data_IF_264055665727
#
_entry.id   IF_264055665727
#
_cell.length_a   1.000
_cell.length_b   1.000
_cell.length_c   1.000
_cell.angle_alpha   90.00
_cell.angle_beta   90.00
_cell.angle_gamma   90.00
#
_symmetry.space_group_name_H-M   'P 1'
#
loop_
_entity.id
_entity.type
_entity.pdbx_description
1 polymer ?
#
# COMPACT_ATOMS: atom_id res chain seq x y z
N UNK A 1 7.85 12.57 17.42
CA UNK A 1 7.12 11.90 15.62
C UNK A 1 6.06 10.44 15.70
N UNK A 2 5.54 9.77 15.24
CA UNK A 2 4.69 8.60 15.83
C UNK A 2 5.84 7.91 15.74
N UNK A 3 5.66 6.63 16.18
CA UNK A 3 6.22 5.61 16.32
C UNK A 3 6.12 4.82 15.37
N UNK A 4 4.89 5.03 14.83
CA UNK A 4 4.39 3.59 13.84
C UNK A 4 3.23 4.22 12.91
N UNK A 5 3.53 3.73 12.11
CA UNK A 5 2.26 3.60 10.97
C UNK A 5 1.33 2.48 10.90
N UNK A 6 -0.28 3.19 10.43
CA UNK A 6 -1.20 2.06 9.95
C UNK A 6 -1.33 2.06 8.30
N UNK A 7 -1.11 0.95 8.16
CA UNK A 7 -0.78 0.15 6.35
C UNK A 7 -1.20 -0.44 5.79
N UNK A 8 -2.39 -0.13 5.15
CA UNK A 8 -3.22 -1.49 4.05
C UNK A 8 -2.30 -2.61 3.69
N UNK A 9 -2.45 -3.46 3.63
CA UNK A 9 -1.33 -4.70 3.29
C UNK A 9 -2.33 -5.70 2.56
N UNK A 10 -2.35 -6.38 1.66
CA UNK A 10 -2.65 -7.53 0.77
C UNK A 10 -1.67 -8.42 0.22
N UNK A 11 -1.19 -9.91 0.97
CA UNK A 11 -0.45 -10.62 0.70
C UNK A 11 -0.52 -11.26 -0.68
N UNK A 12 -2.14 -11.45 -1.04
CA UNK A 12 -2.46 -12.42 -1.85
C UNK A 12 -3.64 -11.60 -3.01
N UNK A 13 -3.58 -12.12 -4.32
CA UNK A 13 -5.03 -11.24 -5.41
C UNK A 13 -6.49 -11.85 -4.71
N UNK A 14 -6.85 -10.80 -4.93
CA UNK A 14 -8.52 -11.41 -5.01
C UNK A 14 -9.56 -9.97 -4.35
N UNK A 15 -10.67 -10.72 -3.99
CA UNK A 15 -11.91 -9.49 -3.88
C UNK A 15 -10.81 -8.56 -2.91
N UNK A 16 -11.00 -7.46 -2.83
CA UNK A 16 -10.14 -6.43 -2.26
C UNK A 16 -10.94 -6.41 -0.84
N UNK A 17 -12.41 -6.78 -0.42
CA UNK A 17 -12.73 -6.93 0.86
C UNK A 17 -12.25 -7.68 1.74
N UNK A 18 -12.10 -9.02 0.99
CA UNK A 18 -11.86 -10.39 1.20
C UNK A 18 -10.02 -10.40 1.65
N UNK A 19 -9.27 -9.80 1.27
CA UNK A 19 -7.53 -9.62 0.96
C UNK A 19 -6.82 -8.89 2.00
N UNK A 20 -8.08 -7.10 1.91
CA UNK A 20 -7.20 -6.07 2.47
C UNK A 20 -6.95 -6.50 3.40
N UNK A 21 -6.06 -6.12 4.71
CA UNK A 21 -5.80 -6.40 5.56
C UNK A 21 -5.31 -4.71 6.49
N UNK A 22 -5.62 -4.26 7.77
CA UNK A 22 -4.74 -3.23 8.08
C UNK A 22 -3.84 -3.75 9.06
N UNK A 23 -2.48 -2.98 8.79
CA UNK A 23 -1.08 -3.45 9.91
C UNK A 23 -0.41 -2.35 10.63
N UNK A 24 -0.02 -2.33 11.78
CA UNK A 24 0.78 -1.59 12.22
C UNK A 24 2.40 -1.68 11.71
N UNK A 25 3.16 -0.82 11.35
CA UNK A 25 4.48 -0.79 11.11
C UNK A 25 5.48 0.17 12.02
N UNK A 26 6.78 -0.17 12.14
CA UNK A 26 7.53 1.25 12.57
C UNK A 26 7.38 2.25 11.66
N UNK A 27 7.29 3.67 12.10
CA UNK A 27 8.06 4.62 11.11
C UNK A 27 9.29 4.55 10.64
N UNK A 28 8.71 4.73 9.12
CA UNK A 28 10.13 4.44 8.17
C UNK A 28 11.46 5.35 8.47
N UNK A 29 12.35 4.60 8.34
CA UNK A 29 13.68 6.16 8.06
C UNK A 29 13.83 5.78 6.38
N UNK A 30 14.15 7.12 6.19
CA UNK A 30 14.30 7.41 4.98
C UNK A 30 16.01 7.22 4.60
N UNK A 31 16.44 6.30 3.58
CA UNK A 31 18.06 6.80 2.65
C UNK A 31 18.30 8.42 2.52
N UNK A 32 19.31 7.67 1.89
CA UNK A 32 20.11 9.71 1.53
C UNK A 32 19.33 10.14 0.50
N UNK A 33 19.06 9.28 -0.39
CA UNK A 33 18.01 10.20 -1.45
C UNK A 33 16.67 9.53 -1.22
N UNK A 34 15.70 9.94 -0.44
CA UNK A 34 14.67 9.04 0.10
C UNK A 34 13.88 10.39 1.26
N UNK A 35 12.58 10.54 1.13
CA UNK A 35 12.10 11.10 1.81
C UNK A 35 10.67 10.63 2.52
N UNK A 36 10.04 10.98 4.01
CA UNK A 36 8.84 10.26 4.32
C UNK A 36 8.10 11.27 4.60
N UNK A 37 6.78 11.15 3.77
CA UNK A 37 5.80 11.96 3.76
C UNK A 37 4.53 11.28 4.76
N UNK A 38 4.06 12.22 5.51
CA UNK A 38 2.62 11.69 6.00
C UNK A 38 1.57 11.93 4.96
N UNK A 39 0.89 10.82 4.64
CA UNK A 39 -0.26 11.23 3.74
C UNK A 39 -1.11 11.74 4.42
N UNK A 40 -2.20 12.70 4.06
CA UNK A 40 -3.11 12.97 4.54
C UNK A 40 -4.35 12.31 3.89
N UNK A 41 -4.68 12.10 2.46
CA UNK A 41 -5.59 10.92 2.07
C UNK A 41 -4.71 10.73 0.59
N UNK A 42 -5.64 9.28 0.59
CA UNK A 42 -5.23 8.55 -1.11
C UNK A 42 -7.24 8.14 -1.91
N UNK A 43 -6.86 8.79 -3.01
CA UNK A 43 -8.40 8.10 -3.36
C UNK A 43 -8.17 6.62 -3.83
N UNK A 44 -9.25 6.10 -3.93
CA UNK A 44 -9.30 4.81 -3.96
C UNK A 44 -9.96 4.70 -5.47
N UNK A 45 -8.81 4.16 -6.64
CA UNK A 45 -9.03 4.83 -8.45
C UNK A 45 -9.15 2.66 -8.76
N UNK A 46 -10.24 2.55 -9.79
CA UNK A 46 -10.32 1.30 -10.75
C UNK A 46 -8.75 0.61 -10.58
N UNK A 47 -7.50 1.96 -11.03
CA UNK A 47 -6.63 0.59 -11.28
C UNK A 47 -5.87 0.04 -9.89
N UNK A 48 -6.18 0.87 -8.41
CA UNK A 48 -5.73 0.60 -7.39
C UNK A 48 -6.17 -1.25 -7.30
N UNK A 49 -7.78 -1.07 -7.29
CA UNK A 49 -8.36 -2.50 -7.33
C UNK A 49 -8.12 -3.68 -8.15
N UNK A 50 -8.02 -3.12 -9.37
CA UNK A 50 -7.51 -4.51 -10.46
C UNK A 50 -6.36 -4.82 -10.29
N UNK A 51 -5.40 -3.72 -9.57
CA UNK A 51 -3.79 -4.59 -8.83
C UNK A 51 -4.18 -5.20 -7.94
N UNK A 52 -4.76 -5.11 -6.99
CA UNK A 52 -5.16 -6.19 -5.82
C UNK A 52 -5.82 -7.07 -6.14
N UNK A 53 -7.04 -7.06 -7.15
CA UNK A 53 -7.68 -8.90 -7.83
C UNK A 53 -6.63 -9.37 -9.11
N UNK A 54 -5.14 -8.83 -8.93
CA UNK A 54 -4.48 -9.55 -10.02
C UNK A 54 -4.77 -9.16 -11.65
N UNK A 55 -5.65 -8.23 -11.98
CA UNK A 55 -5.95 -7.95 -13.39
C UNK A 55 -5.31 -6.73 -13.99
N UNK A 56 -4.47 -6.42 -12.82
CA UNK A 56 -3.88 -5.50 -13.18
C UNK A 56 -2.79 -5.74 -14.46
N UNK A 57 -2.43 -5.16 -15.89
CA UNK A 57 -1.44 -6.21 -16.37
C UNK A 57 -0.06 -5.47 -15.47
N UNK A 58 1.19 -6.72 -15.28
CA UNK A 58 2.35 -6.47 -14.95
C UNK A 58 2.75 -6.12 -16.08
N UNK A 59 3.64 -5.15 -15.96
CA UNK A 59 5.06 -4.99 -17.15
C UNK A 59 5.99 -5.73 -17.62
N UNK A 60 6.08 -6.52 -18.50
CA UNK A 60 7.56 -7.43 -18.46
C UNK A 60 8.40 -6.85 -18.18
N UNK A 61 9.38 -7.95 -17.42
CA UNK A 61 10.89 -7.03 -17.35
C UNK A 61 11.90 -7.30 -18.91
#
# INVERSE_FOLDING_TARGET
MKENISVAVYETHGNPADVLCMETHPWPTPSSDEAVVQMRAAPINPADLNQIEGKYPVRPE
#
